data_IF_355905402789
#
_entry.id   IF_355905402789
#
_cell.length_a   1.000
_cell.length_b   1.000
_cell.length_c   1.000
_cell.angle_alpha   90.00
_cell.angle_beta   90.00
_cell.angle_gamma   90.00
#
_symmetry.space_group_name_H-M   'P 1'
#
loop_
_entity.id
_entity.type
_entity.pdbx_description
1 polymer ?
#
# COMPACT_ATOMS: atom_id res chain seq x y z
N UNK A 1 -5.51 -82.97 31.93
CA UNK A 1 -5.10 -84.63 30.85
C UNK A 1 -6.01 -85.31 30.98
N UNK A 2 -6.40 -85.83 29.61
CA UNK A 2 -6.30 -85.56 27.99
C UNK A 2 -6.97 -84.99 27.49
N UNK A 3 -7.18 -84.99 26.44
CA UNK A 3 -6.66 -86.09 24.91
C UNK A 3 -6.07 -84.56 23.58
N UNK A 4 -5.35 -84.74 23.03
CA UNK A 4 -4.93 -85.40 21.70
C UNK A 4 -5.54 -85.25 20.57
N UNK A 5 -4.79 -84.92 19.71
CA UNK A 5 -5.02 -83.85 18.12
C UNK A 5 -6.08 -84.83 17.20
N UNK A 6 -6.95 -84.40 16.11
CA UNK A 6 -7.22 -84.62 14.94
C UNK A 6 -7.61 -83.07 14.00
N UNK A 7 -6.97 -82.34 13.17
CA UNK A 7 -6.84 -82.94 11.75
C UNK A 7 -8.07 -82.52 10.53
N UNK A 8 -7.37 -81.92 9.69
CA UNK A 8 -8.63 -81.29 8.37
C UNK A 8 -8.75 -79.95 8.50
N UNK A 9 -8.71 -78.80 7.77
CA UNK A 9 -7.80 -78.90 6.40
C UNK A 9 -8.25 -77.72 5.07
N UNK A 10 -7.03 -77.54 4.77
CA UNK A 10 -7.87 -76.79 3.19
C UNK A 10 -8.43 -75.53 3.05
N UNK A 11 -7.95 -73.73 3.50
CA UNK A 11 -9.01 -73.34 2.34
C UNK A 11 -8.16 -72.22 2.35
N UNK A 12 -7.64 -71.53 1.32
CA UNK A 12 -6.66 -70.79 0.78
C UNK A 12 -7.60 -69.50 0.47
N UNK A 13 -7.17 -68.80 1.40
CA UNK A 13 -8.02 -67.49 1.26
C UNK A 13 -7.10 -66.52 1.29
N UNK A 14 -7.24 -65.88 -0.33
CA UNK A 14 -6.45 -64.44 -0.60
C UNK A 14 -6.29 -63.26 0.22
N UNK A 15 -4.74 -62.71 0.40
CA UNK A 15 -4.72 -62.22 1.43
C UNK A 15 -4.97 -60.78 0.36
N UNK A 16 -6.20 -60.45 0.51
CA UNK A 16 -6.85 -59.31 0.49
C UNK A 16 -5.65 -58.03 1.18
N UNK A 17 -4.38 -57.38 0.79
CA UNK A 17 -3.75 -56.28 1.57
C UNK A 17 -4.60 -55.04 1.63
N UNK A 18 -5.89 -54.84 2.56
CA UNK A 18 -6.01 -53.64 2.55
C UNK A 18 -5.00 -52.16 2.72
N UNK A 19 -4.72 -51.66 1.44
CA UNK A 19 -4.13 -50.40 1.75
C UNK A 19 -4.99 -48.87 2.05
N UNK A 20 -4.32 -49.27 3.27
CA UNK A 20 -5.12 -47.88 3.95
C UNK A 20 -4.75 -46.73 3.60
N UNK A 21 -5.02 -46.22 2.28
CA UNK A 21 -4.78 -44.58 1.54
C UNK A 21 -5.36 -43.74 2.79
N UNK A 22 -4.08 -43.22 3.20
CA UNK A 22 -4.27 -41.82 4.54
C UNK A 22 -4.67 -40.87 3.19
N UNK A 23 -5.09 -40.33 2.79
CA UNK A 23 -5.19 -38.69 2.30
C UNK A 23 -4.88 -37.75 2.90
N UNK A 24 -3.93 -36.99 2.46
CA UNK A 24 -3.73 -35.94 3.33
C UNK A 24 -4.35 -34.58 2.71
N UNK A 25 -5.45 -34.15 3.79
CA UNK A 25 -6.31 -33.09 2.97
C UNK A 25 -5.32 -31.77 3.11
N UNK A 26 -4.49 -31.73 1.91
CA UNK A 26 -3.62 -30.41 1.40
C UNK A 26 -4.57 -28.98 1.43
N UNK A 27 -4.76 -28.49 2.82
CA UNK A 27 -5.34 -26.94 3.39
C UNK A 27 -5.05 -25.54 2.46
N UNK A 28 -5.32 -25.47 1.47
CA UNK A 28 -4.66 -24.26 0.83
C UNK A 28 -5.02 -23.50 1.87
N UNK A 29 -4.65 -22.75 2.65
CA UNK A 29 -4.78 -21.56 3.54
C UNK A 29 -3.91 -19.98 2.60
N UNK A 30 -5.61 -20.00 1.99
CA UNK A 30 -5.26 -18.42 1.11
C UNK A 30 -5.29 -17.74 1.88
N UNK A 31 -4.25 -17.02 2.43
CA UNK A 31 -3.71 -15.99 3.10
C UNK A 31 -4.68 -14.55 2.37
N UNK A 32 -5.31 -14.28 3.57
CA UNK A 32 -5.69 -12.39 2.89
C UNK A 32 -4.97 -11.75 2.07
N UNK A 33 -5.03 -11.40 1.05
CA UNK A 33 -4.45 -9.97 -0.18
C UNK A 33 -4.86 -9.05 0.87
N UNK A 34 -4.24 -8.93 1.92
CA UNK A 34 -4.06 -7.32 2.65
C UNK A 34 -3.55 -6.42 0.95
N UNK A 35 -5.03 -5.87 0.54
CA UNK A 35 -4.51 -4.41 -0.39
C UNK A 35 -3.58 -3.88 0.80
N UNK A 36 -2.16 -3.56 0.54
CA UNK A 36 -1.53 -2.71 1.60
C UNK A 36 -1.82 -0.98 1.17
N UNK A 37 -2.65 -0.41 1.94
CA UNK A 37 -3.28 1.07 2.31
C UNK A 37 -1.98 2.13 1.88
N UNK A 38 -1.91 2.82 0.63
CA UNK A 38 -0.51 3.73 0.71
C UNK A 38 -1.56 4.63 1.58
N UNK A 39 -0.44 5.07 2.72
CA UNK A 39 -1.09 6.46 2.89
C UNK A 39 0.72 6.87 3.15
N UNK A 40 -0.05 8.60 3.08
CA UNK A 40 1.07 9.44 3.59
C UNK A 40 1.14 9.78 5.28
N UNK A 41 2.71 9.74 5.59
CA UNK A 41 2.42 10.11 7.23
C UNK A 41 2.02 11.80 7.34
N UNK A 42 1.01 12.04 8.34
CA UNK A 42 -0.23 13.14 8.27
C UNK A 42 1.35 14.18 8.96
N UNK A 43 2.27 13.83 9.08
CA UNK A 43 3.42 14.57 9.49
C UNK A 43 4.74 14.39 9.62
N UNK A 44 5.75 14.63 9.04
CA UNK A 44 7.32 14.49 8.87
C UNK A 44 8.17 15.41 9.50
N UNK A 45 9.06 14.75 10.26
CA UNK A 45 10.05 15.10 11.06
C UNK A 45 10.95 15.54 9.86
N UNK A 46 11.84 16.70 9.89
CA UNK A 46 12.70 16.85 9.04
C UNK A 46 13.72 17.62 9.81
N UNK A 47 15.19 17.44 9.76
CA UNK A 47 16.48 18.17 10.21
C UNK A 47 16.94 18.92 8.76
N UNK A 48 17.18 19.88 8.79
CA UNK A 48 17.52 21.00 8.31
C UNK A 48 17.88 21.40 8.72
N UNK A 49 19.51 21.71 7.48
CA UNK A 49 20.59 22.47 8.07
C UNK A 49 21.48 24.11 7.21
N UNK A 50 21.44 24.83 7.43
CA UNK A 50 22.66 25.91 6.87
C UNK A 50 23.50 25.16 6.56
N UNK A 51 24.08 24.98 5.14
CA UNK A 51 25.59 24.61 5.01
C UNK A 51 26.45 25.92 4.91
N UNK A 52 26.00 26.83 4.35
CA UNK A 52 26.86 28.13 4.53
C UNK A 52 25.91 29.25 5.03
N UNK A 53 26.56 30.07 5.65
CA UNK A 53 25.78 31.13 6.40
C UNK A 53 26.43 32.77 5.63
N UNK A 54 25.53 33.24 4.94
CA UNK A 54 26.32 34.40 4.80
C UNK A 54 26.64 35.60 6.17
N UNK A 55 27.70 36.33 5.32
CA UNK A 55 28.41 37.33 7.03
C UNK A 55 27.10 38.21 7.50
N UNK A 56 26.95 38.03 9.00
CA UNK A 56 26.24 38.94 9.63
C UNK A 56 24.60 38.49 9.55
N UNK A 57 24.65 37.06 9.07
CA UNK A 57 22.72 36.17 9.14
C UNK A 57 23.06 35.25 10.54
N UNK A 58 21.83 34.90 10.98
CA UNK A 58 21.38 33.57 11.71
C UNK A 58 20.66 33.30 11.50
N UNK A 59 20.27 31.82 11.46
CA UNK A 59 19.28 31.11 11.24
C UNK A 59 18.68 30.39 12.18
N UNK A 60 17.77 30.50 12.12
CA UNK A 60 16.70 29.82 13.17
C UNK A 60 15.78 28.71 12.55
N UNK A 61 15.90 27.33 13.22
CA UNK A 61 14.53 26.54 12.25
C UNK A 61 13.53 26.49 13.60
N UNK A 62 12.17 27.32 12.36
CA UNK A 62 10.95 27.50 13.47
C UNK A 62 10.14 26.07 13.34
N UNK A 63 10.46 25.26 12.70
CA UNK A 63 9.33 23.90 12.58
C UNK A 63 10.55 22.90 12.54
N UNK A 64 9.82 21.70 13.15
CA UNK A 64 10.78 20.01 12.93
C UNK A 64 9.96 18.96 12.04
N UNK A 65 8.49 19.23 12.57
CA UNK A 65 7.51 18.44 11.82
C UNK A 65 6.71 19.52 11.03
N UNK A 66 6.28 18.66 9.89
CA UNK A 66 5.57 19.28 8.89
C UNK A 66 4.31 18.98 7.90
N UNK A 67 3.53 19.28 8.66
CA UNK A 67 2.29 18.85 7.98
C UNK A 67 2.08 18.60 6.78
N UNK A 68 0.92 17.17 6.32
CA UNK A 68 1.08 16.86 5.13
C UNK A 68 0.26 17.87 4.40
N UNK A 69 0.52 18.42 3.45
CA UNK A 69 -0.19 19.62 2.78
C UNK A 69 -0.64 19.30 1.18
N UNK A 70 -0.57 17.96 0.73
CA UNK A 70 -0.54 17.69 -0.75
C UNK A 70 -0.42 16.23 -1.30
N UNK A 71 -0.91 15.86 -2.60
CA UNK A 71 0.03 14.34 -2.91
C UNK A 71 -0.15 14.71 -4.62
N UNK A 72 1.05 13.88 -4.41
CA UNK A 72 1.08 13.79 -6.69
C UNK A 72 1.52 12.78 -6.66
N UNK A 73 1.25 12.37 -8.43
CA UNK A 73 1.47 11.40 -8.54
C UNK A 73 2.49 11.34 -9.98
N UNK A 74 3.41 10.49 -9.88
CA UNK A 74 4.58 10.33 -10.95
C UNK A 74 4.44 9.16 -11.68
N UNK A 75 4.86 9.53 -13.19
CA UNK A 75 5.03 7.78 -13.81
C UNK A 75 7.13 8.10 -13.96
N UNK A 76 7.34 6.99 -13.19
CA UNK A 76 8.78 7.18 -12.94
C UNK A 76 9.13 7.55 -12.09
N UNK A 77 10.62 7.83 -10.88
CA UNK A 77 10.87 8.62 -9.89
C UNK A 77 10.11 10.33 -9.98
N UNK A 78 10.05 10.53 -8.66
CA UNK A 78 9.43 12.18 -8.21
C UNK A 78 10.90 12.82 -8.66
N UNK A 79 12.30 12.57 -8.98
CA UNK A 79 13.20 13.60 -9.20
C UNK A 79 13.37 13.78 -10.81
N UNK A 80 12.82 12.51 -11.57
CA UNK A 80 12.56 12.80 -13.16
C UNK A 80 11.41 14.03 -13.33
N UNK A 81 10.70 14.69 -12.79
CA UNK A 81 9.45 15.54 -12.71
C UNK A 81 8.31 15.17 -13.75
N UNK A 82 8.18 13.92 -14.16
CA UNK A 82 7.28 13.59 -14.65
C UNK A 82 5.72 13.53 -14.06
N UNK A 83 5.32 14.54 -13.34
CA UNK A 83 4.46 15.16 -12.92
C UNK A 83 2.90 14.88 -13.58
N UNK A 84 2.16 13.83 -13.19
CA UNK A 84 0.95 13.60 -13.87
C UNK A 84 -0.52 14.51 -13.31
N UNK A 85 -1.04 15.21 -14.41
CA UNK A 85 -1.82 16.11 -14.45
C UNK A 85 -3.28 15.12 -14.23
N UNK A 86 -4.32 15.69 -13.42
CA UNK A 86 -5.24 15.10 -12.65
C UNK A 86 -6.31 14.86 -13.91
N UNK A 87 -7.15 14.08 -14.18
CA UNK A 87 -8.19 13.57 -14.92
C UNK A 87 -9.38 14.80 -14.72
N UNK A 88 -9.34 14.69 -13.26
CA UNK A 88 -10.67 15.69 -12.84
C UNK A 88 -10.40 16.04 -11.69
N UNK A 89 -10.49 17.42 -11.35
CA UNK A 89 -11.05 17.76 -9.19
C UNK A 89 -12.39 18.83 -9.56
N UNK A 90 -12.92 18.26 -8.44
CA UNK A 90 -14.31 18.61 -8.63
C UNK A 90 -14.22 18.51 -7.00
N UNK A 91 -15.09 19.97 -6.43
CA UNK A 91 -15.60 20.24 -4.92
C UNK A 91 -16.71 19.10 -4.74
N UNK A 92 -16.92 18.76 -3.90
CA UNK A 92 -18.36 18.32 -3.44
C UNK A 92 -18.39 18.20 -2.24
N UNK A 93 -19.85 19.02 -1.67
CA UNK A 93 -20.23 18.60 -0.25
C UNK A 93 -21.54 20.21 -0.46
N UNK A 94 -22.40 20.35 1.01
CA UNK A 94 -23.18 21.65 1.11
C UNK A 94 -22.46 22.70 1.46
N UNK A 95 -22.56 23.77 1.48
CA UNK A 95 -21.97 24.90 2.26
C UNK A 95 -20.98 25.17 3.14
N UNK A 96 -21.43 24.23 3.90
CA UNK A 96 -20.35 24.13 5.36
C UNK A 96 -19.25 22.63 5.23
N UNK A 97 -19.88 22.30 4.16
CA UNK A 97 -18.09 20.69 4.29
C UNK A 97 -17.86 20.51 2.77
N UNK A 98 -16.87 21.36 2.63
CA UNK A 98 -15.92 21.30 1.41
C UNK A 98 -15.07 20.35 1.18
N UNK A 99 -15.44 18.99 0.30
CA UNK A 99 -14.12 18.29 0.06
C UNK A 99 -13.99 18.66 -1.55
N UNK A 100 -13.16 18.55 -1.84
CA UNK A 100 -12.35 18.19 -3.47
C UNK A 100 -11.76 17.04 -3.45
N UNK A 101 -12.17 16.30 -4.35
CA UNK A 101 -12.39 14.88 -5.38
C UNK A 101 -11.22 15.51 -6.63
N UNK A 102 -9.75 14.95 -6.01
CA UNK A 102 -8.91 14.80 -7.47
C UNK A 102 -9.21 13.39 -7.70
N UNK A 103 -9.27 13.08 -9.18
CA UNK A 103 -8.28 11.66 -9.57
C UNK A 103 -7.82 11.77 -11.20
N UNK A 104 -7.10 10.35 -11.05
CA UNK A 104 -6.11 10.25 -11.78
C UNK A 104 -6.56 8.77 -12.87
N UNK A 105 -6.62 8.50 -13.87
CA UNK A 105 -5.95 7.17 -14.44
C UNK A 105 -5.11 7.06 -14.99
N UNK A 106 -4.36 5.72 -14.81
CA UNK A 106 -3.11 5.35 -14.70
C UNK A 106 -2.90 4.22 -15.81
N UNK A 107 -2.57 4.63 -17.37
CA UNK A 107 -2.42 3.79 -18.46
C UNK A 107 -1.35 2.55 -18.22
N UNK A 108 -1.18 1.79 -18.75
CA UNK A 108 0.11 0.86 -18.41
C UNK A 108 1.41 2.02 -18.40
N UNK A 109 2.15 1.56 -17.69
CA UNK A 109 4.04 2.30 -17.42
C UNK A 109 4.67 1.03 -17.64
N UNK A 110 5.71 1.54 -17.85
CA UNK A 110 6.96 0.73 -18.32
C UNK A 110 8.05 1.03 -16.73
N UNK A 111 7.74 2.32 -16.29
CA UNK A 111 8.80 2.98 -15.10
C UNK A 111 7.46 2.82 -13.83
N UNK A 112 6.41 2.78 -14.33
CA UNK A 112 5.42 2.37 -13.13
C UNK A 112 5.08 3.63 -12.35
N UNK A 113 4.02 3.74 -11.51
CA UNK A 113 3.87 4.89 -11.40
C UNK A 113 4.31 5.07 -9.67
N UNK A 114 3.97 6.43 -9.05
CA UNK A 114 4.82 6.73 -7.56
C UNK A 114 3.47 7.94 -7.42
N UNK A 115 3.31 7.64 -5.81
CA UNK A 115 3.21 8.08 -4.96
C UNK A 115 4.04 9.39 -4.23
N UNK A 116 3.43 10.51 -4.47
CA UNK A 116 4.55 11.67 -3.81
C UNK A 116 3.40 12.34 -2.33
N UNK A 117 3.84 12.37 -1.44
CA UNK A 117 4.04 13.12 -0.39
C UNK A 117 4.26 14.60 0.27
N UNK A 118 3.50 15.20 0.12
CA UNK A 118 4.12 16.85 0.16
C UNK A 118 4.03 17.27 1.25
N UNK A 119 4.96 17.71 2.09
CA UNK A 119 4.83 18.50 3.22
C UNK A 119 5.14 20.06 3.33
N UNK A 120 4.23 20.75 4.17
CA UNK A 120 4.29 22.63 4.16
C UNK A 120 5.07 22.75 4.90
N UNK A 121 5.76 23.62 4.34
CA UNK A 121 7.22 24.42 5.15
C UNK A 121 8.51 23.69 5.04
N UNK A 122 8.84 22.28 3.86
CA UNK A 122 10.08 22.03 4.05
C UNK A 122 10.38 21.58 2.23
N UNK A 123 10.83 21.38 1.78
CA UNK A 123 11.21 20.88 0.08
C UNK A 123 11.53 19.37 0.74
N UNK A 124 11.46 19.11 1.27
CA UNK A 124 11.25 17.56 1.89
C UNK A 124 10.21 16.48 0.80
N UNK A 125 9.99 15.92 0.44
CA UNK A 125 9.41 14.91 -0.80
C UNK A 125 9.54 13.14 -0.44
N UNK A 126 8.63 12.98 0.66
CA UNK A 126 8.58 11.34 0.30
C UNK A 126 7.70 10.62 -0.98
N UNK A 127 8.20 9.53 -0.87
CA UNK A 127 7.85 8.78 -2.63
C UNK A 127 7.54 7.33 -2.22
N UNK A 128 6.78 6.74 -2.94
CA UNK A 128 6.13 5.10 -2.38
C UNK A 128 6.17 4.81 -3.95
N UNK A 129 7.13 3.81 -4.69
CA UNK A 129 6.14 2.90 -5.89
C UNK A 129 4.76 2.36 -5.64
N UNK A 130 4.23 2.64 -6.33
CA UNK A 130 2.55 1.76 -6.36
C UNK A 130 2.70 0.62 -7.03
N UNK A 131 1.75 -0.40 -6.47
CA UNK A 131 2.23 -1.61 -6.76
C UNK A 131 1.70 -1.73 -8.25
N UNK A 132 1.95 -2.47 -9.19
CA UNK A 132 2.04 -2.97 -10.47
C UNK A 132 0.53 -3.04 -10.46
N UNK A 133 -0.03 -3.23 -11.81
CA UNK A 133 -1.19 -2.92 -11.67
C UNK A 133 -2.44 -1.95 -11.34
N UNK A 134 -1.94 -0.96 -10.92
CA UNK A 134 -3.02 0.07 -10.41
C UNK A 134 -3.55 0.81 -11.22
N UNK A 135 -4.53 1.11 -11.71
CA UNK A 135 -5.33 1.47 -12.77
C UNK A 135 -5.87 3.36 -12.98
N UNK A 136 -5.91 3.37 -11.20
CA UNK A 136 -6.52 4.78 -11.03
C UNK A 136 -6.09 4.77 -9.86
N UNK A 137 -6.00 6.30 -9.30
CA UNK A 137 -6.19 7.18 -7.78
C UNK A 137 -7.28 7.91 -7.69
N UNK A 138 -7.60 8.09 -6.85
CA UNK A 138 -8.50 9.06 -6.31
C UNK A 138 -8.31 9.78 -4.58
N UNK A 139 -7.85 11.05 -4.95
CA UNK A 139 -7.59 11.82 -3.26
C UNK A 139 -8.60 12.58 -2.79
N UNK A 140 -9.23 12.54 -1.94
CA UNK A 140 -10.15 13.46 -1.16
C UNK A 140 -9.75 14.43 -0.22
N UNK A 141 -9.48 15.58 -0.62
CA UNK A 141 -9.06 16.83 0.59
C UNK A 141 -10.02 17.33 0.84
N UNK A 142 -9.35 17.96 2.20
CA UNK A 142 -10.65 19.11 2.62
C UNK A 142 -10.23 20.18 2.47
N UNK A 143 -11.00 20.84 1.48
CA UNK A 143 -10.73 22.55 0.41
C UNK A 143 -11.00 23.36 1.81
N UNK A 144 -11.10 23.51 3.55
CA UNK A 144 -11.55 24.19 3.79
C UNK A 144 -10.40 24.74 4.36
N UNK A 145 -8.83 23.47 4.44
CA UNK A 145 -7.59 24.34 4.28
C UNK A 145 -7.01 24.86 3.52
N UNK A 146 -5.78 25.73 3.39
CA UNK A 146 -4.81 26.49 2.26
C UNK A 146 -3.43 25.70 2.52
N UNK A 147 -2.75 24.97 1.91
CA UNK A 147 -3.43 24.31 0.70
C UNK A 147 -4.40 23.42 0.96
N UNK A 148 -5.60 22.62 0.39
CA UNK A 148 -6.31 21.80 1.24
C UNK A 148 -5.29 20.47 1.06
N UNK A 149 -5.56 20.16 2.39
CA UNK A 149 -4.78 18.77 3.13
C UNK A 149 -5.64 17.68 2.55
N UNK A 150 -4.87 16.67 1.87
CA UNK A 150 -5.38 15.24 1.55
C UNK A 150 -5.58 14.63 3.11
N UNK A 151 -7.19 13.76 2.75
CA UNK A 151 -8.19 13.02 3.74
C UNK A 151 -8.12 11.69 3.82
N UNK A 152 -7.93 11.63 2.53
CA UNK A 152 -8.20 9.97 2.07
C UNK A 152 -7.42 10.02 0.65
N UNK A 153 -6.56 8.86 0.47
CA UNK A 153 -5.78 8.33 -0.90
C UNK A 153 -6.25 6.80 -1.09
N UNK A 154 -7.27 6.58 -2.32
CA UNK A 154 -7.42 5.09 -2.85
C UNK A 154 -6.55 5.27 -4.42
N UNK A 155 -6.07 4.18 -3.98
CA UNK A 155 -5.56 3.59 -5.42
C UNK A 155 -5.43 2.40 -5.75
N UNK A 156 -6.34 1.82 -7.09
CA UNK A 156 -6.66 0.81 -7.78
C UNK A 156 -6.19 0.10 -8.56
#
# INVERSE_FOLDING_TARGET
MPPTSLVEDTHWGVRVMKASILLPALALVAGPARAELISCPDQLAVEERVVQMPDGWQSFQNQAEHPLAGVSLFEGLPSEQATLVPDSSRKQGKRIITSRITSWNLPTSREGYWLACLYGGTGMVVARKLPDGVKSCRVESDATTDPPSPVRIECR
#
